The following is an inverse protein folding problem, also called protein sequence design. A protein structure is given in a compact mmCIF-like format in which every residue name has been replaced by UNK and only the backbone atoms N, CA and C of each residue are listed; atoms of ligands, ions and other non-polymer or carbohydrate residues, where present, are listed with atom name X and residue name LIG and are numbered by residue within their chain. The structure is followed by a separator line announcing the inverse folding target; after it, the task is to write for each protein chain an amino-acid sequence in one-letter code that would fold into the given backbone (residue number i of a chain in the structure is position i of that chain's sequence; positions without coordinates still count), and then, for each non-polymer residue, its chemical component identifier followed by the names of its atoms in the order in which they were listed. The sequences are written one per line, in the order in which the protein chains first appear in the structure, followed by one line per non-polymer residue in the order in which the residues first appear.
data_IF_931816808942
#
_entry.id   IF_931816808942
#
_cell.length_a   1.000
_cell.length_b   1.000
_cell.length_c   1.000
_cell.angle_alpha   90.00
_cell.angle_beta   90.00
_cell.angle_gamma   90.00
#
_symmetry.space_group_name_H-M   'P 1'
#
loop_
_entity.id
_entity.type
_entity.pdbx_description
1 polymer ?
#
# COMPACT_ATOMS: atom_id res chain seq x y z
N UNK A 1 8.01 -19.12 -41.68
CA UNK A 1 8.15 -18.48 -40.18
C UNK A 1 7.20 -17.39 -40.32
N UNK A 2 6.80 -16.32 -41.23
CA UNK A 2 5.67 -15.66 -41.09
C UNK A 2 4.16 -16.37 -40.39
N UNK A 3 4.34 -17.18 -40.73
CA UNK A 3 2.75 -17.82 -40.13
C UNK A 3 2.55 -18.28 -38.64
N UNK A 4 3.95 -18.81 -38.24
CA UNK A 4 4.49 -18.47 -37.27
C UNK A 4 4.14 -17.41 -36.23
N UNK A 5 5.20 -16.39 -36.71
CA UNK A 5 5.22 -14.94 -36.09
C UNK A 5 3.62 -14.23 -36.24
N UNK A 6 2.77 -14.42 -36.81
CA UNK A 6 1.51 -13.89 -37.41
C UNK A 6 0.23 -14.19 -36.32
N UNK A 7 1.03 -16.19 -36.00
CA UNK A 7 -0.42 -16.95 -34.82
C UNK A 7 -0.01 -16.33 -33.43
N UNK A 8 1.49 -15.75 -33.15
CA UNK A 8 2.61 -15.41 -32.14
C UNK A 8 1.72 -14.15 -31.83
N UNK A 9 1.55 -13.86 -32.76
CA UNK A 9 1.00 -11.98 -32.60
C UNK A 9 -0.42 -11.54 -32.23
N UNK A 10 -1.47 -12.50 -33.22
CA UNK A 10 -2.35 -12.41 -33.07
C UNK A 10 -3.29 -13.17 -31.57
N UNK A 11 -2.70 -14.29 -31.25
CA UNK A 11 -3.30 -15.34 -30.39
C UNK A 11 -2.28 -15.23 -29.11
N UNK A 12 -1.19 -14.64 -28.82
CA UNK A 12 -0.64 -14.57 -27.26
C UNK A 12 -0.17 -12.72 -27.58
N UNK A 13 0.60 -12.17 -27.96
CA UNK A 13 0.83 -10.62 -27.85
C UNK A 13 -0.33 -9.62 -27.79
N UNK A 14 -1.27 -9.66 -29.08
CA UNK A 14 -2.34 -8.90 -28.85
C UNK A 14 -3.29 -8.74 -27.61
N UNK A 15 -3.22 -10.60 -27.17
CA UNK A 15 -4.25 -10.96 -25.97
C UNK A 15 -3.67 -10.89 -24.67
N UNK A 16 -2.21 -10.96 -24.64
CA UNK A 16 -1.59 -10.20 -23.32
C UNK A 16 -1.68 -8.52 -23.01
N UNK A 17 -1.81 -7.69 -24.56
CA UNK A 17 -1.73 -6.53 -24.26
C UNK A 17 -3.45 -5.76 -23.79
N UNK A 18 -4.29 -6.98 -24.79
CA UNK A 18 -5.52 -6.62 -24.10
C UNK A 18 -6.22 -6.98 -22.87
N UNK A 19 -5.44 -8.17 -22.22
CA UNK A 19 -5.48 -8.37 -20.34
C UNK A 19 -4.43 -7.43 -20.06
N UNK A 20 -3.99 -6.47 -20.25
CA UNK A 20 -3.28 -5.56 -19.68
C UNK A 20 -4.07 -4.40 -19.13
N UNK A 21 -4.46 -3.92 -20.74
CA UNK A 21 -5.70 -3.09 -21.00
C UNK A 21 -6.28 -3.14 -19.98
N UNK A 22 -7.09 -4.05 -19.91
CA UNK A 22 -8.31 -4.08 -19.20
C UNK A 22 -8.06 -4.39 -17.54
N UNK A 23 -7.36 -4.73 -17.18
CA UNK A 23 -6.59 -5.34 -15.62
C UNK A 23 -6.42 -3.17 -15.78
N UNK A 24 -5.69 -3.07 -15.92
CA UNK A 24 -5.00 -0.91 -15.65
C UNK A 24 -6.50 -0.66 -15.98
N UNK A 25 -7.57 -0.61 -16.91
CA UNK A 25 -8.73 0.13 -16.44
C UNK A 25 -9.60 -0.17 -15.90
N UNK A 26 -10.15 -1.55 -15.39
CA UNK A 26 -10.71 -2.26 -14.27
C UNK A 26 -9.79 -1.48 -12.81
N UNK A 27 -8.81 -1.74 -12.59
CA UNK A 27 -8.52 -1.01 -11.63
C UNK A 27 -8.28 0.47 -11.46
N UNK A 28 -8.32 1.08 -12.44
CA UNK A 28 -8.69 2.47 -12.23
C UNK A 28 -10.00 2.63 -11.61
N UNK A 29 -11.06 2.24 -12.29
CA UNK A 29 -12.30 2.40 -11.94
C UNK A 29 -12.65 1.94 -10.82
N UNK A 30 -12.21 0.97 -9.70
CA UNK A 30 -11.59 0.82 -8.46
C UNK A 30 -11.78 1.40 -7.91
N UNK A 31 -10.43 2.41 -8.28
CA UNK A 31 -9.52 3.72 -7.76
C UNK A 31 -10.08 4.95 -7.76
N UNK A 32 -11.19 5.11 -8.89
CA UNK A 32 -12.22 6.30 -8.87
C UNK A 32 -13.82 6.07 -7.90
N UNK A 33 -13.63 4.36 -7.76
CA UNK A 33 -14.95 4.33 -6.71
C UNK A 33 -14.26 4.38 -5.29
N UNK A 34 -12.89 4.08 -4.78
CA UNK A 34 -12.58 4.23 -3.89
C UNK A 34 -12.46 5.64 -3.57
N UNK A 35 -11.63 7.07 -4.45
CA UNK A 35 -11.69 7.90 -3.94
C UNK A 35 -13.00 8.85 -4.13
N UNK A 36 -14.10 8.24 -4.16
CA UNK A 36 -15.11 8.97 -4.05
C UNK A 36 -15.80 8.51 -2.64
N UNK A 37 -15.29 7.03 -1.86
CA UNK A 37 -15.29 6.61 -0.53
C UNK A 37 -14.86 7.55 0.54
N UNK A 38 -13.45 7.45 0.06
CA UNK A 38 -12.58 8.27 1.19
C UNK A 38 -11.74 9.38 0.75
N UNK A 39 -12.15 10.01 -0.05
CA UNK A 39 -10.97 10.86 -1.15
C UNK A 39 -11.00 12.08 0.21
N UNK A 40 -12.05 11.87 0.94
CA UNK A 40 -11.78 12.89 1.85
C UNK A 40 -11.13 13.21 2.93
N UNK A 41 -10.70 11.96 3.04
CA UNK A 41 -9.49 11.63 3.58
C UNK A 41 -7.87 11.97 3.47
N UNK A 42 -7.70 12.20 1.90
CA UNK A 42 -6.68 12.41 1.37
C UNK A 42 -5.65 13.38 1.93
N UNK A 43 -6.44 14.59 2.30
CA UNK A 43 -5.61 15.96 2.81
C UNK A 43 -6.39 16.49 3.92
N UNK A 44 -5.92 17.57 4.60
CA UNK A 44 -6.65 18.35 5.38
C UNK A 44 -7.50 19.51 5.18
N UNK A 45 -6.92 19.27 3.61
CA UNK A 45 -7.71 20.17 2.55
C UNK A 45 -9.17 19.74 2.37
N UNK A 46 -9.05 18.48 1.65
CA UNK A 46 -10.61 17.79 1.65
C UNK A 46 -10.94 17.30 2.70
N UNK A 47 -10.18 16.96 4.05
CA UNK A 47 -11.01 16.97 5.20
C UNK A 47 -12.32 18.10 5.59
N UNK A 48 -11.10 19.01 5.60
CA UNK A 48 -11.88 20.39 6.01
C UNK A 48 -13.27 21.15 5.21
N UNK A 49 -13.06 21.32 3.81
CA UNK A 49 -13.88 21.14 2.64
C UNK A 49 -15.39 20.17 2.75
N UNK A 50 -15.31 19.48 3.55
CA UNK A 50 -16.34 18.05 3.35
C UNK A 50 -17.71 18.84 4.01
N UNK A 51 -18.65 18.98 3.16
CA UNK A 51 -19.95 18.97 3.98
C UNK A 51 -20.94 17.68 4.63
N UNK A 52 -21.71 18.06 5.53
CA UNK A 52 -22.51 17.31 6.05
C UNK A 52 -23.47 16.48 5.29
N UNK A 53 -23.78 17.22 4.13
CA UNK A 53 -24.21 16.26 3.03
C UNK A 53 -23.58 15.17 1.95
N UNK A 54 -22.57 15.28 2.00
CA UNK A 54 -21.24 14.36 1.10
C UNK A 54 -21.08 13.39 2.47
N UNK A 55 -20.62 13.57 3.74
CA UNK A 55 -20.55 13.01 4.93
C UNK A 55 -21.39 11.22 4.92
N UNK A 56 -23.15 11.76 4.45
CA UNK A 56 -23.88 10.64 4.56
C UNK A 56 -23.70 9.87 3.88
N UNK A 57 -23.42 10.54 2.26
CA UNK A 57 -23.09 9.24 1.38
C UNK A 57 -21.88 8.72 1.03
N UNK A 58 -20.77 9.22 2.17
CA UNK A 58 -19.20 8.69 1.72
C UNK A 58 -19.32 7.34 2.73
N UNK A 59 -19.89 7.85 3.95
CA UNK A 59 -20.35 6.62 5.18
C UNK A 59 -21.50 5.40 4.59
N UNK A 60 -21.82 5.11 3.54
CA UNK A 60 -22.75 4.10 2.91
C UNK A 60 -21.78 2.73 3.24
N UNK A 61 -20.19 2.96 3.21
CA UNK A 61 -19.51 1.41 3.29
C UNK A 61 -20.31 0.76 4.64
N UNK A 62 -20.94 1.51 5.87
CA UNK A 62 -21.14 0.67 7.11
C UNK A 62 -22.41 -0.03 6.36
N UNK A 63 -23.23 -0.27 5.35
CA UNK A 63 -24.89 -0.60 5.24
C UNK A 63 -24.94 -2.07 5.06
N UNK A 64 -23.61 -2.79 5.15
CA UNK A 64 -23.49 -4.50 4.58
C UNK A 64 -23.10 -4.96 6.03
N UNK A 65 -24.13 -5.56 7.30
CA UNK A 65 -23.47 -6.00 8.18
C UNK A 65 -22.96 -5.25 9.10
N UNK A 66 -22.71 -5.57 11.17
CA UNK A 66 -22.68 -5.24 11.80
C UNK A 66 -20.92 -4.30 12.01
N UNK A 67 -21.42 -3.12 11.89
CA UNK A 67 -20.40 -2.55 11.91
C UNK A 67 -19.45 -2.02 13.32
N UNK A 68 -18.27 -2.31 12.92
CA UNK A 68 -17.74 -1.56 13.75
C UNK A 68 -17.26 0.14 13.86
N UNK A 69 -17.61 0.60 13.03
CA UNK A 69 -17.71 1.92 12.92
C UNK A 69 -19.48 2.78 13.37
N UNK A 70 -19.89 3.37 13.83
CA UNK A 70 -21.03 4.09 14.37
C UNK A 70 -21.01 5.36 13.22
N UNK A 71 -21.66 5.54 12.38
CA UNK A 71 -22.29 6.43 11.88
C UNK A 71 -22.01 7.93 12.48
N UNK A 72 -22.74 8.05 13.51
CA UNK A 72 -22.92 9.27 13.87
C UNK A 72 -21.60 9.75 14.81
N UNK A 73 -20.98 8.57 15.77
CA UNK A 73 -19.90 8.89 16.47
C UNK A 73 -18.68 9.49 15.27
N UNK A 74 -18.61 8.65 14.05
CA UNK A 74 -17.85 9.00 13.07
C UNK A 74 -17.81 10.21 12.49
N UNK A 75 -19.21 10.92 12.29
CA UNK A 75 -19.52 11.91 11.82
C UNK A 75 -19.41 13.35 13.08
N UNK A 76 -19.64 12.53 14.24
CA UNK A 76 -19.29 13.48 15.40
C UNK A 76 -17.49 13.98 15.99
N UNK A 77 -16.75 12.58 15.48
CA UNK A 77 -15.48 13.24 15.40
C UNK A 77 -14.72 13.86 14.21
N UNK A 78 -15.49 13.81 12.65
CA UNK A 78 -14.85 14.31 11.86
C UNK A 78 -15.42 15.80 11.92
N UNK A 79 -16.47 16.18 12.69
CA UNK A 79 -16.73 17.71 12.46
C UNK A 79 -15.58 18.20 13.91
N UNK A 80 -15.47 17.51 15.04
CA UNK A 80 -14.14 17.82 15.95
C UNK A 80 -12.92 17.89 15.61
N UNK A 81 -12.17 17.34 14.46
CA UNK A 81 -11.41 16.74 13.79
C UNK A 81 -11.05 18.03 13.43
N UNK A 82 -12.01 18.52 11.80
CA UNK A 82 -11.92 19.15 11.36
C UNK A 82 -11.47 20.77 12.24
N UNK A 83 -12.29 20.93 12.97
CA UNK A 83 -12.32 22.24 14.18
C UNK A 83 -10.59 22.40 14.87
N UNK A 84 -10.12 21.27 15.30
CA UNK A 84 -8.95 20.63 15.99
C UNK A 84 -7.81 20.71 15.20
N UNK A 85 -7.91 20.25 13.85
CA UNK A 85 -6.46 20.05 13.14
C UNK A 85 -5.99 21.33 13.02
N UNK A 86 -4.53 21.52 12.68
CA UNK A 86 -4.12 22.47 12.79
C UNK A 86 -4.26 23.31 11.32
N UNK A 87 -4.09 24.41 10.76
CA UNK A 87 -4.38 25.27 9.82
C UNK A 87 -3.05 25.37 9.01
N UNK A 88 -2.69 23.93 8.46
CA UNK A 88 -1.58 23.52 7.39
C UNK A 88 -2.30 22.85 6.80
N UNK A 89 -1.53 22.42 5.80
CA UNK A 89 -1.80 21.31 4.59
C UNK A 89 -0.34 20.18 5.02
N UNK A 90 -1.79 19.22 4.98
CA UNK A 90 -1.05 18.20 6.10
C UNK A 90 -1.91 17.13 4.80
N UNK A 91 -0.85 15.80 4.93
CA UNK A 91 -0.79 14.35 4.01
C UNK A 91 -2.24 13.74 4.86
N UNK A 92 -2.74 12.56 4.88
CA UNK A 92 -3.71 11.47 5.08
C UNK A 92 -2.55 11.13 6.35
N UNK A 93 -1.08 10.66 6.25
CA UNK A 93 -0.04 10.10 6.79
C UNK A 93 -0.14 10.86 8.38
N UNK A 94 0.15 12.49 7.62
CA UNK A 94 0.06 13.35 9.19
C UNK A 94 -1.04 13.41 10.40
N UNK A 95 -1.86 13.38 9.36
CA UNK A 95 -3.36 13.24 10.27
C UNK A 95 -3.80 12.21 11.14
N UNK A 96 -3.49 10.70 10.35
CA UNK A 96 -3.11 9.68 11.21
C UNK A 96 -2.74 9.67 12.31
N UNK A 97 -1.12 10.30 12.01
CA UNK A 97 -0.19 10.72 13.16
C UNK A 97 -1.05 11.12 14.23
N UNK A 98 -1.72 12.33 14.20
CA UNK A 98 -2.51 13.20 15.27
C UNK A 98 -3.94 12.62 15.59
N UNK A 99 -4.37 11.86 14.84
CA UNK A 99 -5.55 11.05 15.54
C UNK A 99 -4.66 10.11 16.46
N UNK A 100 -4.12 9.30 16.25
CA UNK A 100 -3.02 8.31 16.84
C UNK A 100 -2.25 8.87 18.08
N UNK A 101 -2.03 10.12 17.94
CA UNK A 101 -1.85 10.39 19.07
C UNK A 101 -2.97 11.11 20.56
N UNK A 102 -3.75 11.40 20.12
CA UNK A 102 -4.96 11.96 20.65
C UNK A 102 -5.73 11.28 21.31
N UNK A 103 -6.03 9.62 20.66
CA UNK A 103 -6.72 8.98 21.70
C UNK A 103 -8.37 9.15 21.52
N UNK A 104 -9.13 9.93 21.14
CA UNK A 104 -10.30 10.74 21.28
C UNK A 104 -11.00 10.68 19.89
N UNK A 105 -10.76 9.87 18.89
CA UNK A 105 -10.75 9.76 17.76
C UNK A 105 -11.07 8.05 16.86
N UNK A 106 -11.44 6.96 17.60
CA UNK A 106 -11.45 5.93 17.65
C UNK A 106 -11.86 5.32 16.09
N UNK A 107 -13.47 5.90 15.58
CA UNK A 107 -13.63 5.60 14.54
C UNK A 107 -12.85 5.92 13.01
N UNK A 108 -12.53 7.71 13.10
CA UNK A 108 -11.28 7.63 12.46
C UNK A 108 -10.17 6.82 12.28
N UNK A 109 -10.02 6.36 13.37
CA UNK A 109 -8.32 5.47 12.90
C UNK A 109 -8.66 4.43 12.11
N UNK A 110 -10.06 4.47 12.51
CA UNK A 110 -10.17 2.92 12.18
C UNK A 110 -10.55 3.15 10.15
N UNK A 111 -11.07 4.66 10.18
CA UNK A 111 -11.46 4.83 9.08
C UNK A 111 -9.79 4.93 8.24
N UNK A 112 -9.19 5.35 8.94
CA UNK A 112 -7.81 5.71 8.06
C UNK A 112 -7.08 4.19 8.02
N UNK A 113 -7.16 3.58 8.99
CA UNK A 113 -6.62 2.18 8.73
C UNK A 113 -6.87 1.41 7.86
N UNK A 114 -8.39 1.58 7.37
CA UNK A 114 -9.10 1.03 6.34
C UNK A 114 -8.47 1.46 5.22
N UNK A 115 -8.58 2.81 5.17
CA UNK A 115 -7.68 3.65 3.65
C UNK A 115 -6.38 3.30 3.48
N UNK A 116 -5.47 3.20 4.28
CA UNK A 116 -4.02 2.48 4.20
C UNK A 116 -3.56 1.19 3.52
N UNK A 117 -4.49 -0.03 4.15
CA UNK A 117 -5.02 -1.24 3.61
C UNK A 117 -5.38 -1.38 2.47
N UNK A 118 -6.25 -0.15 1.78
CA UNK A 118 -6.45 -0.69 0.30
C UNK A 118 -5.24 -0.14 -0.62
N UNK A 119 -5.55 -1.20 -2.14
CA UNK A 119 -3.84 -0.93 -2.43
C UNK A 119 -3.73 0.20 -3.25
N UNK A 120 -3.83 1.57 -3.31
CA UNK A 120 -4.32 2.42 -3.37
C UNK A 120 -2.67 2.96 -3.67
N UNK A 121 -1.51 2.42 -2.69
CA UNK A 121 -0.26 2.93 -2.55
C UNK A 121 0.28 1.76 -4.36
N UNK A 122 0.12 1.88 -5.63
CA UNK A 122 1.16 1.85 -6.26
C UNK A 122 2.64 2.17 -6.05
N UNK A 123 2.77 3.04 -5.69
CA UNK A 123 3.95 3.55 -5.66
C UNK A 123 5.12 2.21 -4.97
N UNK A 124 4.66 1.78 -3.49
CA UNK A 124 5.31 1.03 -2.67
C UNK A 124 5.75 -0.55 -3.45
N UNK A 125 4.36 -0.80 -4.15
CA UNK A 125 4.67 -1.90 -5.57
C UNK A 125 5.61 -1.60 -6.65
N UNK A 126 5.42 -0.79 -7.05
CA UNK A 126 6.79 0.16 -8.05
C UNK A 126 7.92 0.10 -7.96
N UNK A 127 8.16 0.93 -6.51
CA UNK A 127 9.16 0.68 -6.24
C UNK A 127 10.01 -0.99 -5.61
N UNK A 128 9.35 -2.11 -5.13
CA UNK A 128 9.20 -2.92 -4.46
C UNK A 128 9.83 -3.62 -6.41
N UNK A 129 9.13 -3.49 -7.00
CA UNK A 129 9.51 -4.19 -8.27
C UNK A 129 10.44 -3.78 -9.04
N UNK A 130 11.01 -2.13 -8.93
CA UNK A 130 12.26 -1.41 -9.23
C UNK A 130 13.52 -2.22 -8.57
N UNK A 131 13.56 -2.41 -7.05
CA UNK A 131 14.26 -2.98 -5.95
C UNK A 131 14.60 -4.69 -7.20
N UNK A 132 13.05 -5.24 -7.52
CA UNK A 132 13.23 -6.53 -7.52
C UNK A 132 14.23 -6.80 -9.25
N UNK A 133 13.71 -5.67 -10.15
CA UNK A 133 14.20 -5.41 -11.12
C UNK A 133 15.85 -5.21 -10.95
N UNK A 134 16.12 -4.25 -9.92
CA UNK A 134 17.71 -4.19 -9.88
C UNK A 134 18.31 -5.54 -9.82
N UNK A 135 18.06 -6.06 -8.15
CA UNK A 135 18.45 -7.84 -7.93
C UNK A 135 18.56 -8.63 -9.20
N UNK A 136 17.46 -8.42 -10.10
CA UNK A 136 17.44 -9.64 -11.33
C UNK A 136 18.18 -9.54 -12.58
N UNK A 137 18.16 -8.08 -12.65
CA UNK A 137 18.82 -7.83 -13.83
C UNK A 137 20.07 -7.75 -13.85
N UNK A 138 20.90 -6.95 -12.31
CA UNK A 138 22.19 -6.45 -11.91
C UNK A 138 23.11 -7.88 -12.08
N UNK A 139 22.67 -9.09 -11.44
CA UNK A 139 23.67 -10.03 -10.90
C UNK A 139 23.19 -11.54 -11.39
N UNK A 140 22.66 -11.71 -12.31
CA UNK A 140 23.03 -13.36 -13.38
C UNK A 140 21.58 -13.73 -12.75
N UNK A 141 21.34 -14.11 -13.92
CA UNK A 141 19.72 -15.09 -13.61
C UNK A 141 19.54 -16.36 -13.45
N UNK A 142 20.59 -16.96 -12.82
CA UNK A 142 20.65 -18.03 -11.71
C UNK A 142 20.71 -18.42 -10.59
N UNK A 143 19.59 -17.73 -9.42
CA UNK A 143 19.19 -17.83 -8.69
C UNK A 143 17.79 -18.31 -7.93
N UNK A 144 18.13 -19.26 -7.06
CA UNK A 144 17.19 -19.65 -6.12
C UNK A 144 15.98 -18.73 -5.67
N UNK A 145 14.82 -19.46 -6.33
CA UNK A 145 13.45 -18.22 -5.43
C UNK A 145 13.36 -17.95 -3.82
N UNK A 146 14.19 -18.82 -3.07
CA UNK A 146 14.57 -18.71 -1.58
C UNK A 146 15.30 -17.10 -1.88
N UNK A 147 16.64 -17.74 -2.33
CA UNK A 147 17.07 -16.68 -1.75
C UNK A 147 17.18 -14.97 -2.75
N UNK A 148 16.75 -15.20 -3.76
CA UNK A 148 15.82 -14.29 -4.11
C UNK A 148 15.02 -13.44 -3.38
N UNK A 149 13.60 -14.29 -2.75
CA UNK A 149 12.82 -13.53 -1.90
C UNK A 149 14.05 -13.32 -0.72
N UNK A 150 14.56 -13.80 -0.04
CA UNK A 150 15.44 -13.14 1.10
C UNK A 150 15.92 -11.75 0.67
N UNK A 151 16.63 -11.40 -0.54
CA UNK A 151 17.45 -10.51 -0.90
C UNK A 151 16.62 -9.22 -0.81
N UNK A 152 15.28 -9.36 -1.73
CA UNK A 152 14.37 -8.74 -2.11
C UNK A 152 13.68 -8.09 -0.38
N UNK A 153 13.11 -9.10 0.16
CA UNK A 153 13.40 -8.40 1.47
C UNK A 153 14.03 -7.72 2.39
N UNK A 154 15.42 -8.16 2.22
CA UNK A 154 16.56 -7.11 3.09
C UNK A 154 16.54 -5.62 2.02
N UNK A 155 16.26 -6.21 0.65
CA UNK A 155 16.48 -4.41 0.63
C UNK A 155 14.79 -3.42 0.45
N UNK A 156 13.83 -4.54 0.69
CA UNK A 156 12.61 -3.73 0.93
C UNK A 156 12.67 -3.10 2.43
N UNK A 157 13.15 -3.97 3.52
CA UNK A 157 13.40 -3.50 5.15
C UNK A 157 14.85 -2.87 5.42
N UNK A 158 15.11 -2.07 4.23
CA UNK A 158 17.00 -1.89 4.19
C UNK A 158 16.82 -0.91 5.71
N UNK A 159 15.68 -0.04 6.39
CA UNK A 159 16.01 0.31 7.08
C UNK A 159 16.30 0.10 8.21
N UNK A 160 15.46 -0.93 8.85
CA UNK A 160 15.55 -1.38 9.57
C UNK A 160 16.74 -2.67 9.75
N UNK A 161 17.14 -3.32 8.36
CA UNK A 161 18.43 -3.96 8.58
C UNK A 161 19.94 -3.04 8.83
N UNK A 162 19.79 -1.37 8.49
CA UNK A 162 20.81 -0.50 9.61
C UNK A 162 20.99 -0.57 10.55
N UNK A 163 19.71 -1.06 11.35
CA UNK A 163 19.89 -0.98 12.69
C UNK A 163 20.64 -2.47 13.22
N UNK A 164 20.54 -3.92 12.29
CA UNK A 164 21.04 -4.88 12.93
C UNK A 164 22.22 -4.73 12.78
N UNK A 165 23.00 -5.58 14.18
CA UNK A 165 24.04 -5.75 13.99
C UNK A 165 24.77 -6.75 13.04
N UNK A 166 25.38 -6.43 11.86
CA UNK A 166 25.51 -7.38 11.31
C UNK A 166 27.11 -8.12 11.28
N UNK A 167 27.80 -8.07 11.95
CA UNK A 167 29.16 -8.48 12.68
C UNK A 167 28.57 -9.77 13.92
N UNK A 168 27.72 -9.48 14.55
CA UNK A 168 27.20 -10.69 15.37
C UNK A 168 26.34 -11.62 14.49
N UNK A 169 25.97 -11.34 13.95
CA UNK A 169 25.20 -11.92 12.48
C UNK A 169 26.28 -13.03 12.26
N UNK A 170 27.35 -12.57 11.80
CA UNK A 170 28.46 -13.39 10.65
C UNK A 170 29.11 -14.27 11.58
N UNK A 171 29.31 -13.48 12.86
CA UNK A 171 29.98 -14.82 13.93
C UNK A 171 29.45 -15.73 14.57
N UNK A 172 28.12 -15.50 14.89
CA UNK A 172 26.95 -16.47 15.04
C UNK A 172 26.91 -17.64 14.40
N UNK A 173 26.71 -16.75 12.71
CA UNK A 173 26.54 -18.05 11.36
C UNK A 173 28.11 -18.86 11.40
N UNK A 174 28.95 -18.09 11.61
CA UNK A 174 30.62 -18.93 11.59
C UNK A 174 30.19 -19.89 12.93
N UNK A 175 30.52 -19.75 13.75
CA UNK A 175 30.45 -20.75 14.74
C UNK A 175 29.00 -21.54 14.51
N UNK A 176 28.09 -21.75 14.07
CA UNK A 176 27.44 -22.70 13.41
C UNK A 176 28.13 -23.91 12.78
N UNK A 177 28.66 -23.01 11.53
CA UNK A 177 29.17 -23.76 10.67
C UNK A 177 30.48 -24.05 10.83
N UNK A 178 31.57 -23.46 12.20
CA UNK A 178 32.72 -24.57 12.34
C UNK A 178 32.65 -25.59 12.34
N UNK A 179 32.01 -26.66 12.72
CA UNK A 179 31.35 -28.05 13.22
C UNK A 179 31.36 -28.65 11.75
N UNK A 180 31.54 -28.27 10.66
CA UNK A 180 31.59 -29.26 9.37
C UNK A 180 32.49 -29.65 9.54
N UNK A 181 33.24 -30.54 10.52
CA UNK A 181 34.31 -31.41 10.28
C UNK A 181 34.35 -32.09 8.77
N UNK A 182 35.30 -31.67 7.92
CA UNK A 182 35.51 -32.67 6.92
C UNK A 182 36.34 -34.00 6.91
#
# INVERSE_FOLDING_TARGET
MFEAEKDFKVNYFLVMVDKAITSLKNRFEELESFKKIFGFLMSSTTLKSLEHSELKNSCTISSSGSCDVDLNDLISELTVIQSTLPDRAMSAMDIFEFVRESDCYPNISIAYRIFFTMPVTVASAESSFSKLKLLKNYLRSTMSQERLNGLATLCIEKKFLDEINIDTIISDFASRNARRNF
#
